data_IF_511676862881
#
_entry.id   IF_511676862881
#
_cell.length_a   1.000
_cell.length_b   1.000
_cell.length_c   1.000
_cell.angle_alpha   90.00
_cell.angle_beta   90.00
_cell.angle_gamma   90.00
#
_symmetry.space_group_name_H-M   'P 1'
#
loop_
_entity.id
_entity.type
_entity.pdbx_description
1 polymer ?
#
# COMPACT_ATOMS: atom_id res chain seq x y z
N UNK A 1 -6.64 -4.83 0.96
CA UNK A 1 -8.36 -5.30 0.32
C UNK A 1 -8.28 -7.15 1.58
N UNK A 2 -9.43 -6.35 2.17
CA UNK A 2 -9.82 -7.73 2.28
C UNK A 2 -10.72 -8.74 1.16
N UNK A 3 -10.19 -9.27 1.85
CA UNK A 3 -10.69 -10.49 0.54
C UNK A 3 -12.24 -10.50 0.62
N UNK A 4 -12.91 -10.28 -0.02
CA UNK A 4 -14.67 -10.23 -0.03
C UNK A 4 -15.16 -11.18 0.02
N UNK A 5 -15.30 -12.01 1.36
CA UNK A 5 -15.32 -13.92 1.12
C UNK A 5 -17.08 -13.55 0.94
N UNK A 6 -17.33 -13.97 -0.08
CA UNK A 6 -18.64 -14.35 -0.85
C UNK A 6 -20.04 -14.02 -0.15
N UNK A 7 -20.94 -13.54 -0.07
CA UNK A 7 -22.24 -13.85 0.72
C UNK A 7 -22.12 -15.02 1.32
N UNK A 8 -21.81 -16.04 0.93
CA UNK A 8 -21.79 -17.85 1.02
C UNK A 8 -20.96 -17.67 2.40
N UNK A 9 -19.56 -17.24 2.46
CA UNK A 9 -18.81 -17.40 3.60
C UNK A 9 -19.17 -16.52 5.03
N UNK A 10 -19.67 -15.96 5.30
CA UNK A 10 -20.58 -15.27 6.32
C UNK A 10 -21.47 -16.32 6.73
N UNK A 11 -21.25 -16.54 8.30
CA UNK A 11 -22.19 -17.39 8.83
C UNK A 11 -23.38 -16.59 8.92
N UNK A 12 -25.16 -16.56 8.68
CA UNK A 12 -26.11 -16.61 8.70
C UNK A 12 -26.49 -16.10 9.98
N UNK A 13 -25.55 -16.09 10.99
CA UNK A 13 -26.02 -15.65 12.71
C UNK A 13 -25.31 -14.19 12.90
N UNK A 14 -24.70 -13.26 11.82
CA UNK A 14 -24.12 -12.36 12.04
C UNK A 14 -25.49 -11.11 11.35
N UNK A 15 -26.62 -11.10 11.88
CA UNK A 15 -27.42 -10.37 11.18
C UNK A 15 -27.28 -8.67 12.22
N UNK A 16 -26.70 -7.51 11.45
CA UNK A 16 -26.99 -6.65 12.32
C UNK A 16 -25.38 -5.48 11.93
N UNK A 17 -24.54 -6.02 13.11
CA UNK A 17 -23.07 -5.61 12.77
C UNK A 17 -22.05 -5.06 11.75
N UNK A 18 -22.04 -6.60 11.27
CA UNK A 18 -20.95 -6.52 10.34
C UNK A 18 -21.45 -5.79 8.77
N UNK A 19 -22.73 -6.15 8.58
CA UNK A 19 -23.71 -5.27 7.45
C UNK A 19 -23.36 -4.29 7.30
N UNK A 20 -23.71 -3.22 8.96
CA UNK A 20 -23.31 -2.07 8.91
C UNK A 20 -21.83 -1.15 9.04
N UNK A 21 -20.53 -2.11 9.06
CA UNK A 21 -19.52 -1.91 8.82
C UNK A 21 -19.06 -1.74 7.60
N UNK A 22 -19.76 -2.70 6.70
CA UNK A 22 -19.25 -2.49 5.23
C UNK A 22 -19.75 -1.28 4.54
N UNK A 23 -20.82 -1.24 5.52
CA UNK A 23 -21.58 -0.20 4.51
C UNK A 23 -21.01 1.39 4.87
N UNK A 24 -20.15 1.36 6.15
CA UNK A 24 -19.67 2.72 6.65
C UNK A 24 -18.45 3.21 6.40
N UNK A 25 -17.16 1.82 6.31
CA UNK A 25 -16.47 1.45 5.64
C UNK A 25 -15.97 2.48 4.55
N UNK A 26 -14.43 3.40 4.72
CA UNK A 26 -14.68 4.13 3.30
C UNK A 26 -15.53 5.23 3.16
N UNK A 27 -16.32 5.70 3.72
CA UNK A 27 -17.64 7.01 3.34
C UNK A 27 -16.49 7.78 4.30
N UNK A 28 -15.55 8.03 4.87
CA UNK A 28 -14.84 9.31 5.33
C UNK A 28 -15.51 10.43 5.90
N UNK A 29 -16.14 9.67 6.86
CA UNK A 29 -17.42 10.46 7.82
C UNK A 29 -18.11 11.03 6.89
N UNK A 30 -18.88 11.11 6.17
CA UNK A 30 -19.53 12.15 5.03
C UNK A 30 -21.18 11.27 5.28
N UNK A 31 -21.17 10.28 5.88
CA UNK A 31 -22.61 9.28 5.84
C UNK A 31 -23.08 9.52 7.54
N UNK A 32 -22.13 9.36 8.40
CA UNK A 32 -22.75 9.36 9.97
C UNK A 32 -21.29 9.46 10.49
N UNK A 33 -21.26 9.29 12.33
CA UNK A 33 -20.28 9.50 13.20
C UNK A 33 -20.50 7.37 13.32
N UNK A 34 -19.16 6.57 13.34
CA UNK A 34 -19.02 5.62 13.84
C UNK A 34 -18.81 5.36 15.21
N UNK A 35 -19.93 5.42 15.98
CA UNK A 35 -19.80 5.34 17.55
C UNK A 35 -19.58 4.28 18.33
N UNK A 36 -20.28 2.86 17.84
CA UNK A 36 -19.66 1.43 18.00
C UNK A 36 -18.92 0.67 16.57
N UNK A 37 -18.31 -0.60 17.33
CA UNK A 37 -17.36 -1.45 16.39
C UNK A 37 -17.42 -2.49 16.74
N UNK A 38 -18.02 -3.56 16.36
CA UNK A 38 -17.89 -4.76 16.87
C UNK A 38 -16.72 -5.76 15.73
N UNK A 39 -15.70 -6.11 16.04
CA UNK A 39 -14.77 -6.60 15.63
C UNK A 39 -14.71 -8.36 15.83
N UNK A 40 -13.79 -9.10 14.57
CA UNK A 40 -13.80 -10.16 14.95
C UNK A 40 -12.28 -10.63 15.43
N UNK A 41 -12.10 -10.85 16.27
CA UNK A 41 -10.67 -10.96 16.93
C UNK A 41 -10.41 -12.25 16.42
N UNK A 42 -8.96 -12.36 16.18
CA UNK A 42 -7.85 -13.66 15.93
C UNK A 42 -7.10 -13.60 17.02
N UNK A 43 -6.66 -14.69 16.94
CA UNK A 43 -5.82 -15.25 18.51
C UNK A 43 -4.71 -14.40 18.01
N UNK A 44 -3.56 -14.22 19.37
CA UNK A 44 -2.62 -13.78 18.78
C UNK A 44 -1.79 -15.13 18.49
N UNK A 45 -0.48 -14.86 17.52
CA UNK A 45 0.25 -16.02 17.08
C UNK A 45 1.00 -16.28 17.80
N UNK A 46 1.03 -17.92 17.78
CA UNK A 46 1.97 -18.82 18.93
C UNK A 46 3.46 -18.06 18.33
N UNK A 47 3.77 -18.01 16.58
CA UNK A 47 4.96 -17.57 16.73
C UNK A 47 5.04 -16.26 15.32
N UNK A 48 5.61 -15.34 15.90
CA UNK A 48 5.59 -14.25 14.42
C UNK A 48 7.33 -14.40 14.06
N UNK A 49 7.65 -14.40 12.69
CA UNK A 49 8.95 -14.00 12.16
C UNK A 49 8.87 -13.48 11.11
N UNK A 50 10.16 -12.67 10.42
CA UNK A 50 10.67 -11.96 9.78
C UNK A 50 11.72 -12.11 8.89
N UNK A 51 11.30 -11.76 7.48
CA UNK A 51 12.58 -12.15 6.51
C UNK A 51 12.82 -10.62 5.89
N UNK A 52 14.15 -10.58 5.26
CA UNK A 52 14.08 -9.72 4.39
C UNK A 52 15.26 -10.29 3.06
N UNK A 53 14.81 -9.76 2.32
CA UNK A 53 15.43 -10.22 0.89
C UNK A 53 16.21 -9.28 -0.42
N UNK A 54 17.25 -9.35 -0.85
CA UNK A 54 17.55 -8.07 -1.92
C UNK A 54 17.59 -8.90 -2.97
N UNK A 55 17.21 -7.76 -4.13
CA UNK A 55 16.99 -8.44 -5.50
C UNK A 55 17.73 -7.07 -6.10
N UNK A 56 18.31 -7.77 -7.73
CA UNK A 56 19.04 -6.73 -8.99
C UNK A 56 17.94 -5.92 -9.19
N UNK A 57 16.81 -6.07 -8.84
CA UNK A 57 16.20 -5.19 -10.00
C UNK A 57 14.31 -4.89 -8.97
N UNK A 58 13.79 -4.02 -9.53
CA UNK A 58 12.37 -3.69 -8.78
C UNK A 58 11.47 -4.80 -9.47
N UNK A 59 11.60 -4.89 -10.62
CA UNK A 59 11.21 -5.80 -11.47
C UNK A 59 10.78 -7.55 -10.69
N UNK A 60 12.11 -7.71 -10.36
CA UNK A 60 12.39 -8.96 -9.80
C UNK A 60 11.81 -9.15 -8.70
N UNK A 61 11.77 -8.31 -7.57
CA UNK A 61 11.56 -8.04 -6.19
C UNK A 61 9.67 -8.34 -6.06
N UNK A 62 8.94 -7.34 -6.90
CA UNK A 62 7.87 -7.50 -7.02
C UNK A 62 7.21 -8.82 -7.88
N UNK A 63 8.10 -9.44 -8.90
CA UNK A 63 8.06 -11.01 -9.51
C UNK A 63 7.77 -12.08 -8.02
N UNK A 64 8.67 -11.77 -7.01
CA UNK A 64 8.92 -12.63 -6.26
C UNK A 64 7.12 -12.71 -5.13
N UNK A 65 7.12 -11.21 -5.22
CA UNK A 65 6.08 -10.85 -4.14
C UNK A 65 4.96 -11.71 -4.82
N UNK A 66 4.97 -11.68 -6.12
CA UNK A 66 3.73 -11.92 -6.70
C UNK A 66 3.31 -13.45 -6.84
N UNK A 67 4.49 -14.36 -6.36
CA UNK A 67 4.68 -15.93 -7.09
C UNK A 67 4.15 -16.38 -5.27
N UNK A 68 4.87 -15.63 -4.74
CA UNK A 68 4.56 -16.30 -3.03
C UNK A 68 3.07 -15.95 -2.78
N UNK A 69 2.28 -14.63 -3.03
CA UNK A 69 0.65 -15.05 -3.08
C UNK A 69 0.26 -16.18 -3.95
N UNK A 70 0.45 -15.88 -5.12
CA UNK A 70 0.14 -17.07 -6.41
C UNK A 70 0.54 -18.60 -5.54
N UNK A 71 1.60 -19.03 -4.80
CA UNK A 71 1.80 -20.20 -4.24
C UNK A 71 0.95 -20.58 -3.28
N UNK A 72 0.40 -19.48 -2.78
CA UNK A 72 -0.82 -19.34 -1.52
C UNK A 72 0.28 -19.81 0.14
N UNK A 73 1.33 -19.17 -0.11
CA UNK A 73 2.23 -19.25 1.18
C UNK A 73 1.36 -18.22 1.74
N UNK A 74 1.34 -18.84 3.42
CA UNK A 74 0.67 -18.54 4.56
C UNK A 74 1.56 -17.06 5.13
N UNK A 75 1.29 -16.12 4.75
CA UNK A 75 2.35 -15.04 5.02
C UNK A 75 1.35 -13.41 5.49
N UNK A 76 1.68 -13.16 6.65
CA UNK A 76 1.10 -11.72 7.28
C UNK A 76 0.80 -10.60 6.68
N UNK A 77 2.65 -10.45 6.09
CA UNK A 77 2.21 -9.16 4.73
C UNK A 77 3.46 -8.87 4.00
N UNK A 78 3.72 -8.41 3.25
CA UNK A 78 4.62 -8.68 1.70
C UNK A 78 5.30 -6.70 1.93
N UNK A 79 5.86 -6.17 1.97
CA UNK A 79 6.44 -5.00 2.10
C UNK A 79 7.75 -4.44 1.21
N UNK A 80 7.69 -3.56 0.38
CA UNK A 80 9.01 -3.77 -0.90
C UNK A 80 8.98 -2.03 -0.49
N UNK A 81 10.50 -1.78 -0.40
CA UNK A 81 11.39 -0.68 -0.83
C UNK A 81 12.24 -0.40 -1.76
N UNK A 82 11.95 0.29 -3.20
CA UNK A 82 13.15 0.27 -4.16
C UNK A 82 14.28 0.68 -3.76
N UNK A 83 15.12 0.43 -4.56
CA UNK A 83 16.74 1.21 -4.16
C UNK A 83 17.28 2.30 -3.57
N UNK A 84 16.35 3.82 -4.19
CA UNK A 84 16.22 4.92 -3.89
C UNK A 84 16.07 4.98 -2.38
N UNK A 85 15.08 4.49 -2.28
CA UNK A 85 14.06 4.20 -0.72
C UNK A 85 15.08 3.85 0.11
N UNK A 86 15.70 2.39 0.21
CA UNK A 86 16.73 1.90 0.98
C UNK A 86 17.84 2.86 1.12
N UNK A 87 18.52 3.68 -0.42
CA UNK A 87 19.55 4.28 0.44
C UNK A 87 19.41 5.42 1.52
N UNK A 88 18.12 6.27 1.04
CA UNK A 88 17.62 7.02 2.14
C UNK A 88 17.42 6.40 3.24
N UNK A 89 16.99 5.42 3.66
CA UNK A 89 16.22 4.79 4.76
C UNK A 89 17.90 4.24 5.66
N UNK A 90 18.64 3.93 4.83
CA UNK A 90 20.36 3.24 5.31
C UNK A 90 20.93 4.21 5.90
N UNK A 91 20.76 5.73 4.92
CA UNK A 91 21.24 7.03 5.56
C UNK A 91 20.72 7.37 7.02
N UNK A 92 19.81 7.53 6.85
CA UNK A 92 18.95 8.12 8.07
C UNK A 92 18.75 6.99 9.11
N UNK A 93 19.09 6.04 9.02
CA UNK A 93 18.85 5.20 9.92
C UNK A 93 19.81 4.65 10.77
N UNK A 94 21.39 4.80 9.87
CA UNK A 94 22.05 4.85 10.12
C UNK A 94 22.64 2.88 10.69
N UNK A 95 21.89 2.70 8.80
CA UNK A 95 22.04 1.06 9.18
C UNK A 95 23.39 0.28 8.68
N UNK A 96 24.62 -0.05 9.06
CA UNK A 96 25.64 -0.64 8.89
C UNK A 96 25.69 -2.02 7.98
N UNK A 97 26.43 -2.16 6.95
CA UNK A 97 26.93 -3.24 6.02
C UNK A 97 24.96 -4.00 5.37
N UNK A 98 24.83 -2.82 5.08
CA UNK A 98 23.50 -3.26 4.46
C UNK A 98 23.71 -2.06 2.62
N UNK A 99 23.47 -3.19 1.82
CA UNK A 99 23.56 -2.68 0.42
C UNK A 99 22.53 -1.85 -0.27
N UNK A 100 22.52 -0.55 -0.80
CA UNK A 100 20.94 -0.19 -1.31
C UNK A 100 20.40 -1.00 -2.64
N UNK A 101 19.52 -1.58 -2.31
CA UNK A 101 18.67 -2.89 -3.42
C UNK A 101 17.58 -2.62 -3.17
N UNK A 102 16.47 -2.58 -4.29
CA UNK A 102 15.62 -3.12 -3.85
C UNK A 102 15.09 -4.40 -2.72
N UNK A 103 13.90 -4.27 -2.10
CA UNK A 103 14.20 -4.82 -0.97
C UNK A 103 13.02 -5.59 -0.62
N UNK A 104 12.31 -7.03 -0.63
CA UNK A 104 11.30 -6.90 0.30
C UNK A 104 11.72 -7.57 1.60
N UNK A 105 10.72 -6.96 2.42
CA UNK A 105 10.66 -7.59 3.89
C UNK A 105 9.12 -8.07 4.18
N UNK A 106 9.48 -9.43 4.50
CA UNK A 106 8.57 -10.72 4.97
C UNK A 106 8.02 -10.73 6.61
N UNK A 107 7.12 -11.10 6.81
CA UNK A 107 6.07 -11.09 7.77
C UNK A 107 5.35 -12.19 8.28
N UNK A 108 5.96 -13.54 8.80
CA UNK A 108 4.98 -14.75 9.14
C UNK A 108 4.17 -15.08 10.58
N UNK A 109 3.00 -14.79 10.52
CA UNK A 109 2.63 -15.61 11.60
C UNK A 109 1.47 -17.15 11.37
N UNK A 110 2.05 -17.59 12.72
CA UNK A 110 1.72 -19.20 12.88
C UNK A 110 2.31 -19.84 13.79
N UNK A 111 2.51 -21.49 13.51
CA UNK A 111 3.13 -21.49 14.80
C UNK A 111 4.51 -21.95 14.28
N UNK A 112 5.10 -22.04 15.05
CA UNK A 112 7.22 -22.53 14.63
C UNK A 112 7.21 -23.02 13.11
N UNK A 113 6.87 -23.94 13.73
CA UNK A 113 6.75 -25.02 12.05
C UNK A 113 6.80 -24.55 10.73
N UNK A 114 5.16 -24.14 10.88
CA UNK A 114 4.50 -23.45 9.78
C UNK A 114 5.11 -22.04 8.91
N UNK A 115 6.02 -21.16 9.80
CA UNK A 115 6.54 -20.16 9.59
C UNK A 115 7.36 -20.62 9.21
N UNK A 116 8.71 -21.67 9.71
CA UNK A 116 9.76 -22.36 9.15
C UNK A 116 9.60 -22.56 7.47
N UNK A 117 8.22 -23.40 7.68
CA UNK A 117 8.67 -24.18 6.25
C UNK A 117 7.72 -22.72 5.13
N UNK A 118 6.76 -21.85 5.28
CA UNK A 118 6.65 -20.65 4.76
C UNK A 118 8.22 -20.00 4.07
N UNK A 119 8.99 -19.60 5.50
CA UNK A 119 9.92 -19.13 4.77
C UNK A 119 11.30 -19.72 3.61
N UNK A 120 11.22 -20.93 4.05
CA UNK A 120 12.20 -21.99 3.09
C UNK A 120 11.19 -21.74 1.38
N UNK A 121 9.93 -21.65 1.71
CA UNK A 121 9.51 -21.63 0.48
C UNK A 121 9.73 -20.06 -0.13
N UNK A 122 9.35 -19.00 0.19
CA UNK A 122 9.77 -17.54 0.44
C UNK A 122 11.41 -17.44 0.30
N UNK A 123 12.08 -17.75 0.48
CA UNK A 123 14.13 -18.40 0.04
C UNK A 123 14.00 -18.64 -1.32
N UNK A 124 13.42 -20.15 -1.42
CA UNK A 124 13.49 -20.48 -2.73
C UNK A 124 13.25 -19.87 -3.77
N UNK A 125 11.57 -19.20 -3.56
CA UNK A 125 11.11 -18.19 -4.84
C UNK A 125 11.94 -17.13 -4.89
N UNK A 126 12.56 -16.49 -3.81
CA UNK A 126 13.22 -15.25 -3.60
C UNK A 126 14.65 -15.22 -4.36
N UNK A 127 15.55 -16.45 -4.22
CA UNK A 127 16.73 -17.16 -4.66
C UNK A 127 16.65 -17.11 -6.30
N UNK A 128 15.60 -18.49 -6.73
CA UNK A 128 14.99 -18.20 -8.30
C UNK A 128 14.70 -17.01 -9.17
N UNK A 129 14.22 -15.93 -8.23
CA UNK A 129 14.46 -14.34 -8.93
C UNK A 129 15.85 -13.53 -8.94
N UNK A 130 16.98 -14.55 -8.39
CA UNK A 130 18.28 -13.46 -8.17
C UNK A 130 18.21 -12.80 -7.08
N UNK A 131 17.41 -13.35 -6.06
CA UNK A 131 17.07 -12.71 -4.49
C UNK A 131 18.92 -12.63 -3.96
N UNK A 132 19.28 -12.09 -2.90
CA UNK A 132 20.53 -12.70 -2.38
C UNK A 132 20.43 -11.85 -0.75
N UNK A 133 20.87 -12.41 0.00
CA UNK A 133 21.30 -11.87 1.67
C UNK A 133 19.99 -11.78 2.07
N UNK A 134 19.35 -13.06 1.60
CA UNK A 134 18.07 -13.39 2.29
C UNK A 134 18.09 -14.17 3.90
N UNK A 135 17.82 -12.99 4.92
CA UNK A 135 17.76 -13.22 6.46
C UNK A 135 16.68 -13.34 6.87
N UNK A 136 16.62 -14.13 8.15
CA UNK A 136 15.25 -13.90 9.08
C UNK A 136 15.62 -13.71 10.10
N UNK A 137 14.33 -13.65 11.03
CA UNK A 137 14.80 -13.14 12.65
C UNK A 137 13.39 -13.70 13.23
N UNK A 138 13.83 -14.52 14.54
CA UNK A 138 12.54 -14.83 15.11
C UNK A 138 12.45 -13.83 16.32
N UNK A 139 13.61 -13.29 16.93
CA UNK A 139 13.63 -12.51 18.08
C UNK A 139 12.70 -11.12 18.22
N UNK A 140 11.84 -10.78 18.87
CA UNK A 140 11.89 -9.51 19.08
C UNK A 140 12.43 -8.25 18.56
N UNK A 141 13.99 -8.04 18.85
CA UNK A 141 15.28 -7.30 18.48
C UNK A 141 15.49 -7.42 17.60
N UNK A 142 15.66 -8.59 16.35
CA UNK A 142 16.41 -9.30 15.39
C UNK A 142 14.87 -8.52 14.29
N UNK A 143 13.54 -9.02 14.83
CA UNK A 143 12.57 -8.89 14.29
C UNK A 143 12.71 -6.91 13.93
N UNK A 144 12.67 -6.02 14.68
CA UNK A 144 12.75 -4.58 14.51
C UNK A 144 13.93 -4.19 14.10
N UNK A 145 14.88 -4.82 14.09
CA UNK A 145 16.34 -4.48 13.25
C UNK A 145 15.84 -4.30 11.93
N UNK A 146 15.39 -5.86 11.47
CA UNK A 146 15.13 -5.86 10.05
C UNK A 146 14.50 -4.95 9.67
N UNK A 147 13.22 -4.50 10.35
CA UNK A 147 11.77 -4.33 9.94
C UNK A 147 11.96 -2.15 10.19
N UNK A 148 13.52 -1.66 10.39
CA UNK A 148 13.70 -0.79 10.72
C UNK A 148 13.98 0.33 9.39
N UNK A 149 14.58 -0.30 8.37
CA UNK A 149 14.46 0.44 7.06
C UNK A 149 13.11 0.81 6.53
N UNK A 150 12.18 -0.16 6.75
CA UNK A 150 10.44 0.50 6.77
C UNK A 150 9.82 0.93 7.56
N UNK A 151 10.47 0.98 8.75
CA UNK A 151 9.41 1.86 9.69
C UNK A 151 9.79 2.99 9.77
N UNK A 152 10.99 3.69 8.96
CA UNK A 152 11.53 5.04 9.25
C UNK A 152 11.15 5.64 7.14
N UNK A 153 10.47 4.94 6.86
CA UNK A 153 10.25 5.39 5.46
C UNK A 153 9.93 6.75 5.30
N UNK A 154 8.95 7.03 5.77
CA UNK A 154 8.07 8.79 5.62
C UNK A 154 9.30 9.69 6.19
N UNK A 155 9.72 9.97 7.35
CA UNK A 155 10.89 10.56 8.20
C UNK A 155 12.04 10.44 7.07
N UNK A 156 12.46 9.60 6.76
CA UNK A 156 13.80 9.29 5.83
C UNK A 156 13.54 10.11 4.75
N UNK A 157 12.55 9.86 3.78
CA UNK A 157 12.38 11.32 2.87
C UNK A 157 12.34 12.40 3.32
N UNK A 158 11.12 12.66 4.49
CA UNK A 158 11.24 14.02 4.90
C UNK A 158 12.12 14.95 5.59
N UNK A 159 13.54 13.92 6.40
CA UNK A 159 14.72 14.65 6.64
C UNK A 159 15.48 15.11 5.25
N UNK A 160 15.48 14.62 4.23
CA UNK A 160 16.10 15.25 3.01
C UNK A 160 16.40 16.46 2.58
N UNK A 161 14.91 17.41 3.27
CA UNK A 161 15.10 18.93 2.95
C UNK A 161 13.84 19.50 4.05
N UNK A 162 14.84 20.64 4.88
CA UNK A 162 13.88 21.02 5.67
C UNK A 162 13.13 22.57 4.72
N UNK A 163 11.81 22.50 4.98
CA UNK A 163 10.67 23.32 4.62
C UNK A 163 10.19 22.36 3.23
N UNK A 164 10.60 21.41 2.48
CA UNK A 164 9.60 20.55 1.78
C UNK A 164 8.87 19.98 1.87
N UNK A 165 7.92 19.92 1.30
CA UNK A 165 6.50 18.84 1.09
C UNK A 165 6.61 17.89 0.76
N UNK A 166 6.12 16.88 1.27
CA UNK A 166 6.11 15.07 0.94
C UNK A 166 4.84 15.13 -0.13
N UNK A 167 5.12 14.47 -1.33
CA UNK A 167 4.11 14.50 -2.28
C UNK A 167 3.75 12.62 -2.14
N UNK A 168 2.52 11.91 -1.61
CA UNK A 168 2.62 10.67 -2.22
C UNK A 168 1.50 10.24 -2.58
N UNK A 169 1.72 9.44 -3.87
CA UNK A 169 1.06 8.81 -4.45
C UNK A 169 0.02 7.64 -3.96
N UNK A 170 -1.14 7.32 -4.06
CA UNK A 170 -1.63 6.03 -3.80
C UNK A 170 -2.54 5.36 -4.61
N UNK A 171 -2.21 4.12 -5.06
CA UNK A 171 -2.85 3.56 -6.14
C UNK A 171 -2.67 2.33 -5.62
N UNK A 172 -3.89 1.22 -6.18
CA UNK A 172 -3.45 0.09 -5.84
C UNK A 172 -4.12 -1.03 -7.20
N UNK A 173 -3.07 -1.83 -7.89
CA UNK A 173 -3.63 -2.53 -8.92
C UNK A 173 -3.77 -4.31 -8.27
N UNK A 174 -4.66 -5.25 -9.19
CA UNK A 174 -4.61 -6.32 -8.99
C UNK A 174 -3.04 -6.88 -8.90
N UNK A 175 -2.76 -8.12 -8.02
CA UNK A 175 -1.45 -7.89 -7.63
C UNK A 175 -0.79 -9.00 -8.89
N UNK A 176 -1.52 -9.36 -9.83
CA UNK A 176 -1.12 -9.94 -11.10
C UNK A 176 -0.60 -9.15 -11.65
N UNK A 177 -0.68 -7.38 -11.63
CA UNK A 177 -0.40 -6.74 -12.57
C UNK A 177 0.43 -5.80 -12.11
N UNK A 178 0.77 -5.85 -10.98
CA UNK A 178 1.68 -5.07 -10.00
C UNK A 178 3.40 -4.92 -10.32
N UNK A 179 3.50 -6.03 -10.94
CA UNK A 179 4.69 -5.66 -11.96
C UNK A 179 4.50 -5.03 -12.94
N UNK A 180 3.93 -5.01 -14.05
CA UNK A 180 3.49 -4.10 -15.11
C UNK A 180 3.41 -2.73 -14.56
N UNK A 181 2.55 -2.42 -13.48
CA UNK A 181 2.63 -1.16 -13.17
C UNK A 181 3.38 -0.37 -12.46
N UNK A 182 4.09 -1.22 -11.73
CA UNK A 182 5.58 -0.95 -11.10
C UNK A 182 6.69 -0.16 -12.04
N UNK A 183 7.16 -1.56 -12.94
CA UNK A 183 7.81 -1.13 -13.95
C UNK A 183 7.46 0.17 -14.43
N UNK A 184 6.22 0.33 -15.15
CA UNK A 184 5.81 1.93 -15.62
C UNK A 184 5.97 3.22 -15.10
N UNK A 185 5.78 2.84 -13.74
CA UNK A 185 5.75 3.61 -12.55
C UNK A 185 7.54 4.73 -12.47
N UNK A 186 8.68 3.64 -12.39
CA UNK A 186 9.55 3.74 -12.06
C UNK A 186 9.87 4.17 -13.42
N UNK A 187 10.12 4.01 -14.60
CA UNK A 187 9.84 4.39 -15.98
C UNK A 187 9.45 5.62 -15.81
N UNK A 188 8.45 6.34 -15.67
CA UNK A 188 7.69 7.61 -15.59
C UNK A 188 8.45 8.07 -14.86
N UNK A 189 9.02 7.97 -13.64
CA UNK A 189 9.40 8.94 -12.60
C UNK A 189 11.20 9.06 -13.09
N UNK A 190 11.89 8.25 -13.63
CA UNK A 190 12.88 8.47 -14.62
C UNK A 190 12.70 9.56 -15.66
N UNK A 191 11.81 9.46 -16.35
CA UNK A 191 11.84 10.22 -17.36
C UNK A 191 11.31 11.43 -17.46
N UNK A 192 10.91 11.70 -16.41
CA UNK A 192 10.30 13.17 -16.23
C UNK A 192 11.43 13.74 -14.89
N UNK A 193 12.71 13.14 -14.77
CA UNK A 193 13.49 13.18 -13.99
C UNK A 193 13.14 13.60 -12.35
N UNK A 194 12.38 13.03 -12.03
CA UNK A 194 11.49 12.94 -10.78
C UNK A 194 12.29 12.12 -9.85
N UNK A 195 12.61 13.04 -8.70
CA UNK A 195 13.43 11.98 -7.43
C UNK A 195 11.98 11.66 -6.50
N UNK A 196 11.39 10.07 -6.69
CA UNK A 196 10.37 9.37 -6.08
C UNK A 196 11.08 7.99 -5.39
N UNK A 197 11.54 7.57 -4.59
CA UNK A 197 11.31 6.57 -3.92
C UNK A 197 10.30 6.29 -3.60
N UNK A 198 9.93 4.48 -4.13
CA UNK A 198 8.75 4.07 -4.05
C UNK A 198 9.23 3.45 -2.57
N UNK A 199 7.95 2.64 -2.47
CA UNK A 199 7.50 2.43 -0.85
C UNK A 199 6.04 1.05 -1.43
N UNK A 200 5.70 0.00 -0.83
CA UNK A 200 4.43 -0.49 -1.13
C UNK A 200 3.89 -1.99 -0.22
N UNK A 201 2.94 -1.91 -0.11
CA UNK A 201 2.36 -3.15 0.57
C UNK A 201 1.95 -4.13 -0.79
N UNK A 202 2.76 -4.75 -1.08
CA UNK A 202 3.37 -5.50 -2.33
C UNK A 202 2.41 -6.78 -2.81
N UNK A 203 1.67 -6.93 -1.19
CA UNK A 203 1.09 -8.20 -0.75
C UNK A 203 -0.21 -8.12 -1.27
N UNK A 204 -0.83 -6.69 -1.21
CA UNK A 204 -2.32 -6.66 -0.90
C UNK A 204 -2.00 -5.76 -2.45
N UNK A 205 -1.65 -5.35 -3.46
CA UNK A 205 -1.07 -4.68 -4.81
C UNK A 205 -0.85 -3.40 -4.94
N UNK A 206 -0.89 -2.69 -3.52
CA UNK A 206 -0.67 -1.01 -3.40
C UNK A 206 0.99 -0.90 -3.17
N UNK A 207 1.28 0.48 -3.61
CA UNK A 207 2.12 0.98 -3.73
C UNK A 207 2.09 2.42 -3.81
N UNK A 208 3.58 3.14 -3.50
CA UNK A 208 3.27 5.06 -3.31
C UNK A 208 4.98 5.05 -3.87
N UNK A 209 4.71 6.18 -4.69
CA UNK A 209 5.98 6.72 -4.71
C UNK A 209 5.80 8.24 -3.89
N UNK A 210 6.85 8.40 -3.12
CA UNK A 210 7.34 9.64 -2.25
C UNK A 210 8.02 10.77 -2.91
N UNK A 211 7.44 11.49 -2.87
CA UNK A 211 7.70 13.08 -3.71
C UNK A 211 8.51 13.77 -2.42
N UNK A 212 9.56 14.15 -2.72
CA UNK A 212 9.87 15.32 -2.21
C UNK A 212 10.05 16.47 -3.06
N UNK A 213 9.57 17.89 -2.45
CA UNK A 213 9.51 19.02 -3.88
C UNK A 213 9.15 20.46 -2.68
N UNK A 214 9.91 21.90 -3.17
CA UNK A 214 9.69 22.54 -2.90
C UNK A 214 7.99 23.14 -2.80
N UNK A 215 7.57 23.66 -2.22
CA UNK A 215 6.06 24.32 -2.56
C UNK A 215 6.33 25.49 -3.09
N UNK A 216 7.37 25.99 -3.21
CA UNK A 216 7.32 27.23 -4.38
C UNK A 216 7.61 26.98 -5.65
N UNK A 217 7.94 25.79 -6.16
CA UNK A 217 8.42 24.86 -7.52
C UNK A 217 7.27 24.96 -7.90
N UNK A 218 6.64 25.68 -8.53
CA UNK A 218 5.44 25.48 -9.71
C UNK A 218 5.65 24.56 -10.39
N UNK A 219 6.48 24.16 -11.13
CA UNK A 219 7.23 23.41 -12.52
C UNK A 219 7.11 22.51 -11.97
N UNK A 220 7.87 21.77 -10.56
CA UNK A 220 7.81 20.68 -9.75
C UNK A 220 6.79 20.29 -9.49
N UNK A 221 5.71 20.90 -9.21
CA UNK A 221 4.08 20.89 -9.01
C UNK A 221 3.27 20.32 -9.65
N UNK A 222 3.92 20.73 -10.67
CA UNK A 222 3.34 20.57 -12.16
C UNK A 222 4.30 19.10 -12.81
N UNK A 223 4.84 19.22 -12.94
CA UNK A 223 5.21 17.40 -13.09
C UNK A 223 4.79 16.61 -12.10
N UNK A 224 4.90 16.68 -10.88
CA UNK A 224 4.06 15.56 -9.71
C UNK A 224 2.58 15.43 -10.03
N UNK A 225 2.06 16.26 -10.48
CA UNK A 225 0.35 16.41 -11.06
C UNK A 225 0.71 15.23 -12.20
N UNK A 226 0.98 15.62 -13.07
CA UNK A 226 1.10 15.06 -14.25
C UNK A 226 1.52 13.51 -13.83
N UNK A 227 2.75 13.42 -13.20
CA UNK A 227 3.18 11.72 -13.05
C UNK A 227 1.57 11.01 -12.28
N UNK A 228 1.42 11.69 -11.09
CA UNK A 228 -0.19 11.29 -10.12
C UNK A 228 -0.95 11.39 -11.47
N UNK A 229 -1.37 11.84 -12.47
CA UNK A 229 -2.74 11.50 -13.04
C UNK A 229 -2.53 10.64 -14.00
N UNK A 230 -1.15 10.36 -14.68
CA UNK A 230 -0.49 9.54 -15.22
C UNK A 230 -0.61 8.13 -14.88
N UNK A 231 -0.18 8.33 -13.60
CA UNK A 231 0.09 6.70 -12.75
C UNK A 231 -1.55 6.19 -11.96
N UNK A 232 -2.57 6.83 -12.04
CA UNK A 232 -4.25 6.96 -12.27
C UNK A 232 -4.51 6.38 -13.08
N UNK A 233 -4.48 6.91 -14.41
CA UNK A 233 -5.23 6.06 -15.60
C UNK A 233 -4.05 4.80 -15.84
N UNK A 234 -2.84 4.72 -15.85
CA UNK A 234 -2.38 3.62 -15.70
C UNK A 234 -2.78 2.13 -14.91
N UNK A 235 -3.45 2.56 -13.24
CA UNK A 235 -4.05 1.85 -12.52
C UNK A 235 -5.14 1.53 -12.56
N UNK A 236 -5.79 2.61 -13.46
CA UNK A 236 -7.18 1.87 -13.86
C UNK A 236 -7.53 1.55 -14.85
N UNK A 237 -6.83 1.17 -16.50
CA UNK A 237 -6.27 0.54 -17.48
C UNK A 237 -6.25 -0.82 -16.92
N UNK A 238 -5.33 -1.18 -15.89
CA UNK A 238 -5.08 -2.31 -15.02
C UNK A 238 -5.94 -2.74 -14.16
N UNK A 239 -7.11 -2.36 -14.57
CA UNK A 239 -8.35 -2.74 -13.66
C UNK A 239 -7.99 -2.55 -12.03
N UNK A 240 -7.19 -1.43 -11.36
CA UNK A 240 -6.83 -1.01 -10.18
C UNK A 240 -8.13 0.07 -9.70
N UNK A 241 -7.55 0.65 -8.68
CA UNK A 241 -8.40 1.37 -8.17
C UNK A 241 -7.33 2.82 -8.11
N UNK A 242 -7.75 4.55 -7.90
CA UNK A 242 -7.28 6.01 -7.45
C UNK A 242 -6.84 5.71 -6.13
N UNK A 243 -7.27 4.97 -5.51
CA UNK A 243 -6.87 5.17 -4.11
C UNK A 243 -6.65 3.30 -3.35
N UNK A 244 -5.79 3.33 -2.66
CA UNK A 244 -5.40 2.01 -2.53
C UNK A 244 -5.77 1.82 -1.18
N UNK A 245 -5.32 2.99 -0.28
CA UNK A 245 -5.46 3.24 1.42
C UNK A 245 -5.81 4.52 2.03
N UNK A 246 -5.33 5.37 1.12
CA UNK A 246 -4.87 6.83 1.65
C UNK A 246 -6.47 7.95 1.40
N UNK A 247 -7.95 7.34 1.20
CA UNK A 247 -9.30 7.86 0.48
C UNK A 247 -9.25 9.16 -0.56
N UNK A 248 -10.21 9.21 -1.16
CA UNK A 248 -10.51 10.39 -1.80
C UNK A 248 -10.27 11.25 -1.23
N UNK A 249 -10.91 12.02 -0.06
CA UNK A 249 -10.51 13.37 0.82
C UNK A 249 -11.72 14.37 0.00
N UNK A 250 -10.45 15.56 -0.57
CA UNK A 250 -11.10 16.66 -0.76
C UNK A 250 -10.05 16.69 -2.47
N UNK A 251 -9.02 16.04 -2.75
CA UNK A 251 -8.08 15.73 -3.68
C UNK A 251 -8.34 15.12 -4.39
N UNK A 252 -9.14 14.14 -4.27
CA UNK A 252 -8.71 12.92 -6.03
C UNK A 252 -10.21 12.63 -6.45
N UNK A 253 -11.62 13.67 -5.57
CA UNK A 253 -13.11 13.92 -6.31
C UNK A 253 -12.49 13.82 -7.98
N UNK A 254 -11.64 14.70 -8.59
CA UNK A 254 -12.06 14.61 -10.05
C UNK A 254 -11.75 12.89 -10.68
N UNK A 255 -10.99 12.64 -9.88
CA UNK A 255 -10.54 10.83 -10.03
C UNK A 255 -11.60 9.60 -9.60
N UNK A 256 -12.28 9.86 -8.75
CA UNK A 256 -13.70 9.35 -8.63
C UNK A 256 -14.85 9.27 -9.49
N UNK A 257 -14.32 10.39 -10.49
CA UNK A 257 -15.40 10.95 -11.55
C UNK A 257 -14.70 9.66 -12.49
N UNK A 258 -13.98 9.31 -12.97
CA UNK A 258 -13.00 8.39 -14.11
C UNK A 258 -13.47 7.15 -13.31
N UNK A 259 -13.32 6.45 -12.23
CA UNK A 259 -13.31 4.95 -11.60
C UNK A 259 -14.81 5.07 -11.18
N UNK A 260 -16.05 5.56 -10.95
CA UNK A 260 -17.09 5.49 -10.52
C UNK A 260 -18.15 6.12 -11.09
N UNK A 261 -17.84 6.81 -12.39
CA UNK A 261 -19.10 7.58 -13.04
C UNK A 261 -20.31 7.24 -12.91
N UNK A 262 -20.88 5.99 -13.40
CA UNK A 262 -22.01 5.19 -13.39
C UNK A 262 -22.58 5.15 -11.78
N UNK A 263 -21.69 4.87 -11.06
CA UNK A 263 -21.88 4.69 -9.54
C UNK A 263 -22.06 6.38 -9.01
N UNK A 264 -21.71 7.28 -9.16
CA UNK A 264 -21.95 8.11 -8.30
C UNK A 264 -23.28 8.89 -8.35
N UNK A 265 -24.19 9.09 -8.97
CA UNK A 265 -25.65 9.14 -8.61
C UNK A 265 -25.95 8.11 -7.45
N UNK A 266 -25.66 7.34 -7.14
CA UNK A 266 -26.07 6.18 -5.91
C UNK A 266 -25.46 6.83 -4.74
N UNK A 267 -24.19 7.22 -5.15
CA UNK A 267 -23.78 7.56 -4.18
C UNK A 267 -24.21 8.71 -3.50
N UNK A 268 -24.22 9.87 -4.33
CA UNK A 268 -25.60 11.06 -3.73
C UNK A 268 -26.87 10.62 -3.15
N UNK A 269 -27.32 9.73 -4.04
CA UNK A 269 -28.89 9.39 -2.97
C UNK A 269 -28.36 8.98 -1.98
N UNK A 270 -27.71 8.20 -1.30
CA UNK A 270 -27.02 7.21 0.07
C UNK A 270 -27.11 8.53 0.85
N UNK A 271 -26.35 9.20 0.07
CA UNK A 271 -25.30 10.75 1.00
C UNK A 271 -26.76 11.38 1.65
N UNK A 272 -27.61 11.93 0.55
CA UNK A 272 -29.13 13.00 0.87
C UNK A 272 -29.65 12.17 1.70
N UNK A 273 -29.92 10.93 1.29
CA UNK A 273 -30.99 10.19 2.46
C UNK A 273 -30.15 9.86 3.95
N UNK A 274 -29.26 9.85 3.81
CA UNK A 274 -28.76 10.11 5.79
C UNK A 274 -28.38 11.10 6.60
N UNK A 275 -27.90 12.19 5.56
CA UNK A 275 -27.81 13.49 5.88
C UNK A 275 -27.60 14.84 4.91
N UNK A 276 -29.57 15.29 4.97
CA UNK A 276 -30.08 15.96 4.19
C UNK A 276 -29.64 17.13 3.89
N UNK A 277 -29.36 17.44 5.54
CA UNK A 277 -28.68 19.07 5.88
C UNK A 277 -27.48 18.75 4.96
N UNK A 278 -26.84 18.26 4.85
CA UNK A 278 -25.31 17.76 4.09
C UNK A 278 -23.95 18.35 5.36
N UNK A 279 -24.37 18.38 6.48
CA UNK A 279 -23.73 18.86 7.74
C UNK A 279 -22.34 17.66 8.11
N UNK A 280 -22.51 16.24 7.51
CA UNK A 280 -21.15 15.45 7.82
C UNK A 280 -20.31 15.47 6.59
N UNK A 281 -19.15 15.79 7.23
CA UNK A 281 -17.61 16.23 6.10
C UNK A 281 -18.14 16.80 4.86
N UNK A 282 -18.80 17.67 4.67
CA UNK A 282 -19.46 17.98 3.19
C UNK A 282 -18.45 18.43 2.39
N UNK A 283 -18.46 18.27 1.20
CA UNK A 283 -17.65 18.52 -0.36
C UNK A 283 -16.46 17.44 0.32
N UNK A 284 -16.45 16.36 1.01
CA UNK A 284 -15.68 15.19 0.91
C UNK A 284 -16.13 14.33 0.23
N UNK A 285 -15.06 12.94 -0.74
CA UNK A 285 -15.30 12.30 -1.55
C UNK A 285 -16.25 13.25 -2.71
N UNK A 286 -16.62 13.38 -2.88
CA UNK A 286 -17.66 13.81 -3.67
C UNK A 286 -18.48 15.47 -3.73
N UNK A 287 -18.72 16.14 -4.69
CA UNK A 287 -19.73 17.41 -3.90
C UNK A 287 -21.31 16.94 -4.38
N UNK A 288 -22.46 16.90 -3.68
CA UNK A 288 -23.93 17.06 -3.91
C UNK A 288 -24.39 17.71 -5.31
N UNK A 289 -24.22 19.44 -5.52
CA UNK A 289 -24.57 20.25 -6.47
C UNK A 289 -24.29 19.45 -7.77
#
# INVERSE_FOLDING_TARGET
FFKQKTAYEIPLRLVGSEMCIRDSIGSEGTLGVITEVQLRLSPIPESIMSAVCHFPTLEKAVQTAQQVIQYGVPIARIEMLNKDQMEISIKYSKLDNIKASPTLFFEFHGSEQSNKEAIKIVEELSKNNGGSDFKWAESIEERNKLWKARHDVYYSVKALGQNMKVYSTDICVPVSKLVECISWAEKEVKDKGLIAPMVGHVGDGNFHSIILYDPNDKEKQKLIREYSDRLIDKALELEGTITGEHGIGLQKKHYLLKEHFDNLPVMKSIKRSLDPNNIMNPGKVFDLN
#
